data_IF_386280438640
#
_entry.id   IF_386280438640
#
_cell.length_a   1.000
_cell.length_b   1.000
_cell.length_c   1.000
_cell.angle_alpha   90.00
_cell.angle_beta   90.00
_cell.angle_gamma   90.00
#
_symmetry.space_group_name_H-M   'P 1'
#
loop_
_entity.id
_entity.type
_entity.pdbx_description
1 polymer ?
#
# COMPACT_ATOMS: atom_id res chain seq x y z
N UNK A 1 50.21 31.44 -19.11
CA UNK A 1 49.75 32.12 -18.17
C UNK A 1 48.67 31.52 -17.16
N UNK A 2 49.10 30.83 -16.49
CA UNK A 2 47.85 29.96 -15.89
C UNK A 2 46.89 30.93 -14.64
N UNK A 3 46.00 31.19 -14.86
CA UNK A 3 44.87 31.77 -13.80
C UNK A 3 44.80 31.14 -12.36
N UNK A 4 45.00 31.83 -11.68
CA UNK A 4 44.82 31.51 -9.90
C UNK A 4 43.50 31.38 -9.94
N UNK A 5 42.55 30.28 -9.48
CA UNK A 5 41.71 30.62 -8.50
C UNK A 5 41.79 31.17 -7.62
N UNK A 6 40.63 32.44 -7.37
CA UNK A 6 40.59 33.04 -5.88
C UNK A 6 40.02 32.23 -4.78
N UNK A 7 40.64 32.90 -3.59
CA UNK A 7 39.60 32.09 -2.35
C UNK A 7 38.47 32.58 -2.61
N UNK A 8 38.31 33.77 -2.84
CA UNK A 8 36.66 34.38 -2.58
C UNK A 8 35.96 33.23 -3.49
N UNK A 9 36.46 33.50 -5.28
CA UNK A 9 35.43 32.22 -5.84
C UNK A 9 35.16 31.17 -5.61
N UNK A 10 35.94 30.89 -4.77
CA UNK A 10 35.43 29.51 -4.67
C UNK A 10 34.47 29.15 -3.07
N UNK A 11 34.59 30.73 -2.34
CA UNK A 11 33.80 30.83 -1.01
C UNK A 11 32.54 30.79 -1.45
N UNK A 12 32.37 32.20 -2.19
CA UNK A 12 31.02 32.37 -2.46
C UNK A 12 30.27 30.93 -3.32
N UNK A 13 30.67 30.39 -4.21
CA UNK A 13 30.18 29.40 -4.33
C UNK A 13 29.69 28.74 -4.12
N UNK A 14 30.58 27.75 -2.76
CA UNK A 14 29.94 27.02 -1.65
C UNK A 14 28.59 27.63 -0.60
N UNK A 15 28.78 29.05 -0.55
CA UNK A 15 27.89 29.73 0.65
C UNK A 15 26.22 29.67 -0.39
N UNK A 16 26.42 29.95 -1.65
CA UNK A 16 25.36 30.28 -2.38
C UNK A 16 24.59 28.53 -2.65
N UNK A 17 25.52 27.16 -2.62
CA UNK A 17 25.29 25.95 -2.50
C UNK A 17 24.26 25.59 -1.32
N UNK A 18 25.24 26.35 0.13
CA UNK A 18 24.78 25.90 1.24
C UNK A 18 23.53 26.67 1.46
N UNK A 19 22.72 27.82 0.66
CA UNK A 19 21.55 28.71 0.56
C UNK A 19 21.02 27.66 -0.15
N UNK A 20 21.37 27.30 -1.14
CA UNK A 20 19.85 26.57 -1.84
C UNK A 20 19.69 24.83 -1.22
N UNK A 21 20.98 24.16 -0.88
CA UNK A 21 20.22 23.01 -0.02
C UNK A 21 19.65 23.28 1.43
N UNK A 22 19.59 24.61 2.06
CA UNK A 22 18.97 24.90 3.26
C UNK A 22 17.33 24.71 2.79
N UNK A 23 17.33 25.50 1.47
CA UNK A 23 15.98 25.41 1.09
C UNK A 23 15.27 24.29 0.37
N UNK A 24 15.84 23.35 -0.48
CA UNK A 24 15.64 22.02 -0.76
C UNK A 24 15.48 21.16 0.17
N UNK A 25 15.99 21.00 1.07
CA UNK A 25 16.21 19.77 2.03
C UNK A 25 14.69 19.44 2.74
N UNK A 26 14.38 20.46 3.09
CA UNK A 26 12.77 20.37 3.50
C UNK A 26 11.52 20.55 2.67
N UNK A 27 12.02 21.00 1.80
CA UNK A 27 11.05 20.79 0.48
C UNK A 27 11.04 19.30 -0.56
N UNK A 28 12.33 18.88 -0.47
CA UNK A 28 12.87 17.62 -1.04
C UNK A 28 11.83 16.19 0.04
N UNK A 29 11.75 16.40 0.97
CA UNK A 29 11.48 15.38 2.07
C UNK A 29 9.75 15.45 2.23
N UNK A 30 9.26 16.29 2.03
CA UNK A 30 8.18 16.92 1.56
C UNK A 30 7.27 16.40 0.22
N UNK A 31 8.49 16.79 -0.51
CA UNK A 31 7.34 15.89 -1.80
C UNK A 31 7.70 14.17 -2.45
N UNK A 32 8.69 13.99 -1.19
CA UNK A 32 9.25 12.41 -1.54
C UNK A 32 7.85 11.93 -0.51
N UNK A 33 7.56 12.09 0.43
CA UNK A 33 6.45 12.19 0.80
C UNK A 33 5.43 12.13 0.21
N UNK A 34 4.91 13.38 -0.38
CA UNK A 34 3.69 13.63 -1.44
C UNK A 34 3.61 12.23 -2.50
N UNK A 35 5.06 12.25 -3.06
CA UNK A 35 5.21 10.91 -4.23
C UNK A 35 4.44 9.14 -3.56
N UNK A 36 5.00 9.50 -2.29
CA UNK A 36 4.38 8.08 -1.61
C UNK A 36 2.69 7.80 -1.35
N UNK A 37 2.07 8.94 -0.90
CA UNK A 37 0.35 8.79 -0.96
C UNK A 37 0.07 8.67 -2.26
N UNK A 38 1.04 9.88 -3.37
CA UNK A 38 0.23 9.69 -4.80
C UNK A 38 0.35 8.07 -5.27
N UNK A 39 1.41 7.42 -5.39
CA UNK A 39 1.43 6.33 -5.01
C UNK A 39 0.36 5.29 -4.54
N UNK A 40 0.05 5.06 -3.17
CA UNK A 40 -0.80 4.69 -2.43
C UNK A 40 -2.33 4.86 -2.88
N UNK A 41 -2.61 6.21 -3.58
CA UNK A 41 -3.61 6.30 -4.37
C UNK A 41 -3.98 5.91 -5.91
N UNK A 42 -2.88 5.69 -6.51
CA UNK A 42 -2.85 4.77 -7.68
C UNK A 42 -3.31 3.06 -7.32
N UNK A 43 -2.49 2.92 -6.82
CA UNK A 43 -2.50 1.42 -6.18
C UNK A 43 -4.64 1.03 -5.97
N UNK A 44 -4.73 1.94 -5.12
CA UNK A 44 -6.29 2.36 -4.57
C UNK A 44 -6.93 1.63 -5.65
N UNK A 45 -6.61 2.77 -6.47
CA UNK A 45 -7.77 2.61 -7.93
C UNK A 45 -7.26 1.34 -8.89
N UNK A 46 -6.21 1.07 -8.51
CA UNK A 46 -5.64 -0.43 -9.55
C UNK A 46 -6.26 -1.33 -8.67
N UNK A 47 -6.63 -1.74 -7.33
CA UNK A 47 -7.80 -2.34 -6.71
C UNK A 47 -8.98 -2.26 -6.96
N UNK A 48 -9.23 -1.28 -6.84
CA UNK A 48 -10.72 -0.92 -7.49
C UNK A 48 -11.32 -1.40 -8.34
N UNK A 49 -10.39 -0.95 -9.56
CA UNK A 49 -10.59 -1.75 -10.84
C UNK A 49 -10.48 -3.48 -10.84
N UNK A 50 -9.35 -4.01 -10.10
CA UNK A 50 -9.56 -5.44 -10.03
C UNK A 50 -10.84 -6.10 -9.16
N UNK A 51 -11.40 -5.05 -8.33
CA UNK A 51 -12.41 -5.88 -7.81
C UNK A 51 -13.95 -5.47 -8.48
N UNK A 52 -13.65 -4.52 -9.25
CA UNK A 52 -14.80 -4.64 -10.47
C UNK A 52 -14.55 -5.44 -11.35
N UNK A 53 -13.51 -6.01 -12.00
CA UNK A 53 -13.50 -6.80 -12.94
C UNK A 53 -13.78 -8.59 -11.87
N UNK A 54 -13.98 -8.49 -10.88
CA UNK A 54 -13.98 -9.82 -10.21
C UNK A 54 -15.31 -9.80 -10.16
N UNK A 55 -15.93 -8.34 -9.46
CA UNK A 55 -17.31 -8.52 -9.66
C UNK A 55 -18.44 -8.70 -11.56
N UNK A 56 -17.59 -8.22 -11.52
CA UNK A 56 -18.50 -9.13 -13.42
C UNK A 56 -17.93 -10.39 -13.49
N UNK A 57 -17.46 -10.86 -13.43
CA UNK A 57 -16.83 -12.26 -13.60
C UNK A 57 -17.52 -13.61 -12.28
N UNK A 58 -17.95 -12.66 -11.35
CA UNK A 58 -18.95 -13.42 -10.43
C UNK A 58 -20.35 -13.00 -9.93
N UNK A 59 -21.65 -12.53 -10.54
CA UNK A 59 -22.46 -11.93 -10.67
C UNK A 59 -22.55 -10.56 -10.20
N UNK A 60 -21.92 -9.71 -10.01
CA UNK A 60 -21.73 -8.13 -9.30
C UNK A 60 -21.31 -8.81 -7.45
N UNK A 61 -21.24 -9.66 -7.31
CA UNK A 61 -21.20 -9.94 -5.92
C UNK A 61 -19.36 -9.40 -5.88
N UNK A 62 -19.29 -8.81 -4.50
CA UNK A 62 -17.77 -8.89 -3.78
C UNK A 62 -17.12 -9.85 -3.28
N UNK A 63 -15.59 -10.31 -3.60
CA UNK A 63 -14.88 -10.85 -2.94
C UNK A 63 -15.07 -10.82 -1.46
N UNK A 64 -15.16 -12.41 -0.72
CA UNK A 64 -15.57 -12.46 1.00
C UNK A 64 -14.15 -11.82 1.40
N UNK A 65 -14.18 -11.60 2.62
CA UNK A 65 -13.36 -10.99 3.24
C UNK A 65 -12.14 -12.35 3.83
N UNK A 66 -12.90 -13.48 3.73
CA UNK A 66 -12.04 -14.97 3.92
C UNK A 66 -12.74 -16.13 3.84
N UNK A 67 -12.38 -16.68 2.71
CA UNK A 67 -12.83 -18.58 2.32
C UNK A 67 -12.20 -19.37 2.81
N UNK A 68 -12.76 -19.98 3.89
CA UNK A 68 -12.15 -20.75 5.29
C UNK A 68 -12.73 -20.70 6.58
N UNK A 69 -12.90 -22.25 6.81
CA UNK A 69 -13.25 -22.59 8.30
C UNK A 69 -12.01 -21.55 9.08
N UNK A 70 -12.65 -20.87 9.76
CA UNK A 70 -12.45 -19.57 11.16
C UNK A 70 -12.19 -20.69 11.96
N UNK A 71 -11.53 -21.85 12.57
CA UNK A 71 -11.57 -22.37 13.65
C UNK A 71 -11.39 -21.76 14.69
N UNK A 72 -10.74 -20.35 15.19
CA UNK A 72 -10.59 -19.56 15.83
C UNK A 72 -11.50 -18.40 15.70
N UNK A 73 -11.71 -17.76 16.79
CA UNK A 73 -12.37 -16.40 17.07
C UNK A 73 -11.53 -15.46 17.09
N UNK A 74 -10.01 -15.36 16.33
CA UNK A 74 -8.88 -14.71 16.15
C UNK A 74 -9.25 -13.81 15.21
N UNK A 75 -8.46 -12.27 15.56
CA UNK A 75 -9.42 -11.39 14.49
C UNK A 75 -8.00 -11.08 13.23
N UNK A 76 -7.94 -12.34 12.03
CA UNK A 76 -7.09 -12.71 11.14
C UNK A 76 -7.76 -14.11 10.43
N UNK A 77 -7.10 -14.15 9.29
CA UNK A 77 -7.92 -15.35 8.24
C UNK A 77 -6.91 -16.67 8.68
N UNK A 78 -8.16 -17.46 9.11
CA UNK A 78 -7.50 -19.22 9.72
C UNK A 78 -6.02 -19.56 8.57
N UNK A 79 -4.81 -20.03 9.32
CA UNK A 79 -3.61 -20.63 8.42
C UNK A 79 -4.71 -21.70 6.60
N UNK A 80 -4.29 -20.96 5.78
CA UNK A 80 -4.53 -21.67 4.54
C UNK A 80 -5.95 -20.73 4.00
N UNK A 81 -6.62 -20.08 4.90
CA UNK A 81 -7.55 -19.77 4.24
C UNK A 81 -7.50 -18.42 3.06
N UNK A 82 -8.45 -18.61 1.78
CA UNK A 82 -8.14 -17.79 0.74
C UNK A 82 -8.51 -16.67 1.26
N UNK A 83 -8.08 -15.36 1.14
CA UNK A 83 -8.51 -14.19 1.37
C UNK A 83 -9.17 -13.11 0.09
N UNK A 84 -9.50 -12.11 0.51
CA UNK A 84 -10.20 -11.29 -1.10
C UNK A 84 -8.61 -10.78 -2.24
N UNK A 85 -7.89 -10.42 -1.83
CA UNK A 85 -6.22 -11.03 -1.51
C UNK A 85 -6.31 -11.77 -2.60
N UNK A 86 -5.85 -13.36 -2.48
CA UNK A 86 -5.86 -14.17 -3.24
C UNK A 86 -6.38 -14.18 -4.34
N UNK A 87 -7.63 -14.16 -4.31
CA UNK A 87 -8.67 -14.18 -5.73
C UNK A 87 -8.99 -12.80 -6.48
N UNK A 88 -7.84 -11.81 -5.76
CA UNK A 88 -8.24 -10.76 -7.22
C UNK A 88 -7.10 -10.72 -7.51
N UNK A 89 -5.91 -11.54 -7.07
CA UNK A 89 -4.57 -11.81 -7.57
C UNK A 89 -4.40 -12.03 -8.91
N UNK A 90 -5.44 -12.59 -10.12
CA UNK A 90 -5.63 -12.99 -11.38
C UNK A 90 -5.62 -11.59 -12.30
N UNK A 91 -6.64 -10.72 -11.26
CA UNK A 91 -7.24 -9.30 -12.30
C UNK A 91 -5.88 -8.50 -11.69
N UNK A 92 -5.13 -8.51 -10.96
CA UNK A 92 -3.82 -7.66 -10.94
C UNK A 92 -2.48 -8.21 -11.69
N UNK A 93 -2.45 -9.07 -12.60
CA UNK A 93 -1.49 -9.55 -13.08
C UNK A 93 -0.70 -10.34 -12.28
N UNK A 94 -0.72 -10.73 -11.46
CA UNK A 94 0.11 -11.18 -10.52
C UNK A 94 1.13 -10.76 -9.52
N UNK A 95 1.33 -9.22 -10.00
CA UNK A 95 1.33 -8.08 -9.01
C UNK A 95 1.05 -7.70 -7.39
N UNK A 96 1.39 -8.47 -6.71
CA UNK A 96 0.90 -8.51 -5.47
C UNK A 96 1.58 -7.64 -4.46
N UNK A 97 2.79 -6.81 -5.36
CA UNK A 97 3.01 -5.62 -4.71
C UNK A 97 2.03 -4.49 -4.64
N UNK A 98 0.99 -4.26 -5.42
CA UNK A 98 0.06 -2.92 -5.53
C UNK A 98 -0.97 -3.07 -4.22
N UNK A 99 -0.84 -4.34 -3.40
CA UNK A 99 -1.37 -4.68 -2.04
C UNK A 99 -0.91 -4.36 -0.83
N UNK A 100 0.28 -3.14 -1.26
CA UNK A 100 1.20 -2.65 -0.43
C UNK A 100 0.91 -0.99 -0.56
N UNK A 101 1.11 -0.10 0.34
CA UNK A 101 0.89 1.52 0.39
C UNK A 101 3.09 1.59 1.20
N UNK A 102 3.53 2.09 0.01
CA UNK A 102 4.89 2.44 0.49
C UNK A 102 5.20 3.39 1.27
N UNK A 103 3.81 3.81 2.07
CA UNK A 103 3.72 5.34 3.32
C UNK A 103 3.44 4.36 4.47
N UNK A 104 2.72 2.69 4.40
CA UNK A 104 2.51 2.32 5.34
C UNK A 104 4.01 1.99 6.27
N UNK A 105 3.77 2.32 7.43
CA UNK A 105 4.60 1.95 8.89
C UNK A 105 5.21 0.36 8.35
N UNK A 106 4.27 -0.16 8.22
CA UNK A 106 4.46 -1.79 8.21
C UNK A 106 4.97 -2.13 7.08
N UNK A 107 6.15 -3.11 6.66
CA UNK A 107 7.11 -3.06 5.57
C UNK A 107 6.22 -4.24 4.65
N UNK A 108 6.64 -4.56 3.73
CA UNK A 108 6.36 -5.47 2.98
C UNK A 108 6.50 -7.19 3.33
N UNK A 109 6.58 -7.90 4.78
CA UNK A 109 6.69 -8.66 5.75
C UNK A 109 5.90 -9.83 4.99
N UNK A 110 6.10 -10.74 4.79
CA UNK A 110 5.75 -12.03 5.01
C UNK A 110 6.12 -12.75 6.26
N UNK A 111 4.52 -12.86 6.65
CA UNK A 111 4.33 -13.79 7.80
C UNK A 111 4.85 -15.11 7.60
N UNK A 112 5.50 -15.76 7.87
CA UNK A 112 5.49 -17.56 7.63
C UNK A 112 4.57 -17.92 8.49
N UNK A 113 3.17 -18.55 8.46
CA UNK A 113 2.39 -19.02 9.15
C UNK A 113 2.60 -20.72 9.16
N UNK A 114 1.87 -21.58 9.84
CA UNK A 114 2.14 -22.87 10.01
C UNK A 114 1.60 -23.48 8.72
N UNK A 115 0.95 -23.23 7.52
CA UNK A 115 0.43 -23.32 6.46
C UNK A 115 0.14 -22.32 5.32
N UNK A 116 0.98 -21.73 5.49
CA UNK A 116 1.64 -20.61 4.19
C UNK A 116 1.96 -19.36 4.38
N UNK A 117 2.60 -18.31 3.51
CA UNK A 117 3.17 -17.39 3.54
C UNK A 117 2.00 -16.14 3.17
N UNK A 118 1.64 -15.87 4.13
CA UNK A 118 0.92 -14.40 4.50
C UNK A 118 1.43 -13.24 4.12
N UNK A 119 0.87 -12.20 3.28
CA UNK A 119 1.23 -11.07 2.76
C UNK A 119 0.95 -10.16 3.91
N UNK A 120 1.45 -9.02 4.97
CA UNK A 120 0.97 -8.27 5.29
C UNK A 120 0.87 -6.80 4.15
N UNK A 121 -0.55 -6.47 4.12
CA UNK A 121 -0.99 -5.97 3.09
C UNK A 121 -1.48 -4.43 4.14
N UNK A 122 -1.04 -3.29 2.96
CA UNK A 122 -1.76 -2.19 3.49
C UNK A 122 -3.56 -1.61 3.72
N UNK A 123 -3.91 -2.61 2.82
CA UNK A 123 -5.14 -2.49 2.52
C UNK A 123 -5.77 -3.12 2.71
N UNK A 124 -7.60 -2.96 3.49
CA UNK A 124 -7.93 -4.04 3.90
C UNK A 124 -9.52 -3.93 3.57
N UNK A 125 -10.06 -5.04 3.33
CA UNK A 125 -11.61 -5.22 2.71
C UNK A 125 -12.33 -5.66 3.88
N UNK A 126 -13.21 -5.00 3.95
CA UNK A 126 -14.61 -4.58 4.78
C UNK A 126 -15.14 -6.67 5.17
N UNK A 127 -15.22 -6.85 6.22
CA UNK A 127 -15.55 -8.46 6.60
C UNK A 127 -16.86 -8.58 6.00
N UNK A 128 -17.41 -7.52 5.96
CA UNK A 128 -19.33 -7.71 5.59
C UNK A 128 -19.39 -7.00 4.11
N UNK A 129 -18.56 -6.61 3.29
CA UNK A 129 -19.01 -6.54 2.03
C UNK A 129 -19.63 -6.98 0.78
N UNK A 130 -19.07 -8.68 1.48
CA UNK A 130 -19.93 -9.58 0.72
C UNK A 130 -21.34 -10.56 0.82
N UNK A 131 -22.14 -9.77 1.98
CA UNK A 131 -23.07 -10.72 2.62
C UNK A 131 -24.66 -10.30 2.29
N UNK A 132 -25.17 -11.39 1.27
CA UNK A 132 -26.25 -11.14 0.32
C UNK A 132 -27.79 -11.23 1.93
N UNK A 133 -27.21 -11.32 2.84
CA UNK A 133 -28.03 -12.11 3.98
C UNK A 133 -28.52 -11.07 4.88
N UNK A 134 -27.72 -9.32 4.88
CA UNK A 134 -28.82 -8.02 5.47
C UNK A 134 -28.42 -8.08 7.22
N UNK A 135 -27.40 -8.57 7.74
CA UNK A 135 -27.26 -8.47 8.91
C UNK A 135 -25.99 -7.33 9.34
N UNK A 136 -27.09 -6.37 9.84
CA UNK A 136 -26.28 -5.02 10.30
C UNK A 136 -25.27 -5.24 11.52
N UNK A 137 -24.46 -4.91 11.63
CA UNK A 137 -23.44 -4.33 12.77
C UNK A 137 -21.84 -3.68 12.56
N UNK A 138 -21.87 -2.93 13.32
CA UNK A 138 -20.35 -2.01 13.43
C UNK A 138 -19.06 -3.04 13.72
N UNK A 139 -17.84 -2.66 13.33
CA UNK A 139 -16.78 -3.10 13.47
C UNK A 139 -15.65 -3.24 12.43
N UNK A 140 -14.82 -1.85 12.62
CA UNK A 140 -13.19 -1.57 12.28
C UNK A 140 -12.93 -1.44 10.90
N UNK A 141 -13.67 -0.49 10.13
CA UNK A 141 -12.48 -0.11 8.83
C UNK A 141 -11.59 0.39 9.10
N UNK A 142 -10.13 -0.10 8.96
CA UNK A 142 -8.84 0.70 9.14
C UNK A 142 -9.00 1.25 7.23
N UNK A 143 -9.72 2.01 7.16
CA UNK A 143 -9.48 3.10 5.88
C UNK A 143 -7.91 3.80 6.30
N UNK A 144 -7.18 3.12 5.62
CA UNK A 144 -5.69 4.30 5.78
C UNK A 144 -6.05 5.14 4.76
N UNK A 145 -6.46 6.55 4.96
CA UNK A 145 -6.02 7.39 4.65
C UNK A 145 -4.82 8.60 4.81
#
# INVERSE_FOLDING_TARGET
>A
MRRGFTLIELLTVIAIIAILAAILFPVFSRARAKARQTNCASNLQQLGAALLMYAHDNADFLPAWCFGNTTSNDAGPAQGAFTWDTVITPYLRGSVDVLHCPDSPFGKTVVETNGGELLIRSYAMPRYLSDPWGVNFTGSAYAVV
#
